data_IF_992183574107
#
_entry.id   IF_992183574107
#
_cell.length_a   1.000
_cell.length_b   1.000
_cell.length_c   1.000
_cell.angle_alpha   90.00
_cell.angle_beta   90.00
_cell.angle_gamma   90.00
#
_symmetry.space_group_name_H-M   'P 1'
#
loop_
_entity.id
_entity.type
_entity.pdbx_description
1 polymer ?
#
# COMPACT_ATOMS: atom_id res chain seq x y z
N UNK A 1 9.15 2.42 -20.98
CA UNK A 1 8.30 2.07 -22.84
C UNK A 1 7.21 1.38 -21.96
N UNK A 2 5.99 1.63 -22.01
CA UNK A 2 4.97 1.80 -21.97
C UNK A 2 4.79 0.41 -23.49
N UNK A 3 4.38 -0.73 -22.95
CA UNK A 3 4.17 -1.92 -24.48
C UNK A 3 2.80 -1.20 -24.98
N UNK A 4 3.53 -0.92 -26.54
CA UNK A 4 2.58 -0.57 -27.71
C UNK A 4 1.44 -1.23 -27.49
N UNK A 5 0.00 -0.80 -27.79
CA UNK A 5 -1.25 -2.08 -27.34
C UNK A 5 -1.01 -3.29 -28.21
N UNK A 6 -0.57 -2.48 -29.86
CA UNK A 6 -0.20 -3.23 -30.87
C UNK A 6 0.52 -4.35 -31.13
N UNK A 7 0.54 -5.47 -29.51
CA UNK A 7 1.26 -6.34 -29.79
C UNK A 7 0.53 -7.46 -28.70
N UNK A 8 0.70 -9.00 -28.67
CA UNK A 8 0.16 -9.37 -27.47
C UNK A 8 0.14 -9.43 -26.53
N UNK A 9 1.46 -8.65 -26.20
CA UNK A 9 1.84 -8.25 -24.78
C UNK A 9 1.17 -7.03 -24.35
N UNK A 10 1.18 -5.93 -25.40
CA UNK A 10 0.82 -4.89 -24.96
C UNK A 10 -0.69 -4.86 -24.47
N UNK A 11 -1.66 -5.46 -25.93
CA UNK A 11 -2.97 -5.67 -25.67
C UNK A 11 -3.32 -6.70 -23.45
N UNK A 12 -1.94 -7.51 -23.22
CA UNK A 12 -2.02 -8.39 -22.73
C UNK A 12 -2.29 -7.36 -21.05
N UNK A 13 -0.84 -6.16 -21.39
CA UNK A 13 -0.80 -5.58 -20.13
C UNK A 13 -2.06 -4.52 -19.76
N UNK A 14 -2.08 -3.87 -21.36
CA UNK A 14 -3.17 -3.11 -21.25
C UNK A 14 -5.18 -3.52 -20.53
N UNK A 15 -5.25 -5.26 -20.72
CA UNK A 15 -6.30 -5.56 -20.06
C UNK A 15 -5.82 -5.84 -18.70
N UNK A 16 -4.48 -5.89 -18.40
CA UNK A 16 -4.49 -5.77 -16.65
C UNK A 16 -4.85 -4.64 -16.01
N UNK A 17 -4.13 -3.64 -16.86
CA UNK A 17 -4.47 -2.00 -16.07
C UNK A 17 -5.79 -1.78 -16.12
N UNK A 18 -6.85 -2.22 -16.99
CA UNK A 18 -7.70 -1.98 -17.02
C UNK A 18 -8.81 -2.47 -16.06
N UNK A 19 -8.47 -4.20 -15.59
CA UNK A 19 -8.69 -4.78 -14.60
C UNK A 19 -8.54 -4.27 -13.51
N UNK A 20 -7.31 -3.66 -13.01
CA UNK A 20 -6.88 -3.62 -11.70
C UNK A 20 -7.48 -2.29 -11.51
N UNK A 21 -7.47 -1.24 -12.33
CA UNK A 21 -8.23 -0.08 -12.51
C UNK A 21 -9.53 0.05 -11.57
N UNK A 22 -10.36 -1.08 -12.18
CA UNK A 22 -11.50 -1.80 -11.64
C UNK A 22 -11.44 -2.61 -10.02
N UNK A 23 -10.50 -3.04 -9.66
CA UNK A 23 -10.91 -3.67 -8.34
C UNK A 23 -11.05 -2.64 -7.24
N UNK A 24 -11.60 -3.19 -6.23
CA UNK A 24 -12.64 -2.38 -4.93
C UNK A 24 -11.30 -2.15 -4.17
N UNK A 25 -11.32 -1.48 -3.34
CA UNK A 25 -10.47 -1.15 -2.23
C UNK A 25 -10.68 -2.41 -1.25
N UNK A 26 -9.35 -2.78 -0.43
CA UNK A 26 -10.18 -3.70 0.75
C UNK A 26 -11.06 -2.69 1.36
N UNK A 27 -11.78 -4.01 2.56
CA UNK A 27 -13.16 -2.86 2.63
C UNK A 27 -12.78 -2.63 4.34
N UNK A 28 -13.05 -1.91 4.76
CA UNK A 28 -12.84 -1.77 6.52
C UNK A 28 -13.54 -2.30 7.53
N UNK A 29 -14.58 -3.09 7.19
CA UNK A 29 -15.22 -3.85 8.19
C UNK A 29 -14.69 -5.21 8.42
N UNK A 30 -13.85 -5.32 8.31
CA UNK A 30 -12.91 -7.22 8.67
C UNK A 30 -12.64 -6.73 9.79
N UNK A 31 -11.94 -8.12 10.27
CA UNK A 31 -11.60 -8.13 11.82
C UNK A 31 -10.02 -8.35 11.32
N UNK A 32 -9.29 -8.13 10.43
CA UNK A 32 -7.98 -8.02 10.29
C UNK A 32 -7.91 -6.25 10.66
N UNK A 33 -8.75 -5.40 9.60
CA UNK A 33 -8.28 -4.05 9.87
C UNK A 33 -8.68 -3.30 11.49
N UNK A 34 -9.73 -3.95 12.19
CA UNK A 34 -9.89 -3.60 13.64
C UNK A 34 -8.93 -4.29 14.12
N UNK A 35 -8.37 -5.49 13.91
CA UNK A 35 -6.43 -5.99 14.67
C UNK A 35 -6.26 -4.75 14.78
N UNK A 36 -5.59 -4.28 13.61
CA UNK A 36 -4.42 -3.41 12.71
C UNK A 36 -4.65 -2.16 14.08
N UNK A 37 -5.88 -1.93 13.85
CA UNK A 37 -6.61 -0.50 14.47
C UNK A 37 -6.36 -0.22 15.89
N UNK A 38 -6.57 -2.09 16.72
CA UNK A 38 -6.44 -2.19 17.62
C UNK A 38 -4.60 -2.44 18.43
N UNK A 39 -4.28 -3.00 17.10
CA UNK A 39 -2.71 -2.57 17.88
C UNK A 39 -1.72 -1.22 17.86
N UNK A 40 -2.20 -0.81 16.76
CA UNK A 40 -1.71 0.88 16.62
C UNK A 40 -2.18 1.54 17.59
N UNK A 41 -3.64 1.19 17.96
CA UNK A 41 -4.11 2.17 19.34
C UNK A 41 -3.02 1.69 20.81
N UNK A 42 -2.92 0.50 20.72
CA UNK A 42 -1.84 0.14 22.04
C UNK A 42 -0.54 0.90 21.93
N UNK A 43 0.11 0.99 21.04
CA UNK A 43 0.96 1.70 20.69
C UNK A 43 0.81 3.43 21.23
N UNK A 44 -0.16 3.79 20.34
CA UNK A 44 -0.26 5.33 20.10
C UNK A 44 -1.98 5.63 20.34
N UNK A 45 -2.13 5.38 21.62
CA UNK A 45 -3.42 5.84 22.10
C UNK A 45 -4.25 6.89 21.42
N UNK A 46 -3.48 8.16 21.85
CA UNK A 46 -4.02 9.45 21.06
C UNK A 46 -4.21 9.52 19.75
N UNK A 47 -3.66 8.88 18.45
CA UNK A 47 -3.99 8.77 17.49
C UNK A 47 -4.65 7.88 16.64
N UNK A 48 -5.45 8.75 15.84
CA UNK A 48 -6.51 7.94 14.59
C UNK A 48 -5.80 7.35 13.94
N UNK A 49 -6.18 5.74 13.41
CA UNK A 49 -5.97 5.44 12.12
C UNK A 49 -6.61 5.90 11.09
N UNK A 50 -5.59 5.80 9.90
CA UNK A 50 -6.71 6.95 8.89
C UNK A 50 -6.40 6.21 7.36
N UNK A 51 -6.54 5.67 6.90
CA UNK A 51 -6.83 5.73 5.11
C UNK A 51 -5.99 7.04 4.13
N UNK A 52 -5.38 6.54 3.66
CA UNK A 52 -4.68 7.07 2.34
C UNK A 52 -4.29 6.33 1.44
N UNK A 53 -4.54 7.39 0.05
CA UNK A 53 -4.53 6.41 -1.08
C UNK A 53 -2.84 6.21 -1.60
N UNK A 54 -2.10 5.35 -1.46
CA UNK A 54 -1.18 5.16 -2.19
C UNK A 54 -0.90 4.97 -3.60
N UNK A 55 -0.14 5.63 -4.22
CA UNK A 55 -0.30 5.90 -5.44
C UNK A 55 1.16 5.35 -6.05
N UNK A 56 1.46 4.30 -5.24
CA UNK A 56 2.38 3.12 -6.01
C UNK A 56 1.39 1.24 -6.76
N UNK A 57 2.38 1.51 -7.33
CA UNK A 57 2.32 -0.27 -7.35
C UNK A 57 2.35 -1.09 -5.97
N UNK A 58 1.59 -1.89 -5.58
CA UNK A 58 1.69 -2.72 -4.67
C UNK A 58 0.91 -3.89 -5.26
N UNK A 59 1.78 -5.20 -4.40
CA UNK A 59 1.42 -6.86 -4.46
C UNK A 59 0.11 -6.78 -4.05
N UNK A 60 -0.62 -6.23 -3.66
CA UNK A 60 -1.97 -6.24 -3.04
C UNK A 60 -2.75 -6.60 -4.23
N UNK A 61 -2.68 -6.45 -5.45
CA UNK A 61 -3.72 -6.65 -6.78
C UNK A 61 -3.91 -8.28 -6.63
N UNK A 62 -2.62 -9.08 -6.06
CA UNK A 62 -2.41 -10.20 -6.58
C UNK A 62 -3.44 -10.97 -5.46
N UNK A 63 -3.57 -10.83 -3.97
CA UNK A 63 -4.53 -10.96 -3.33
C UNK A 63 -6.29 -9.96 -3.13
N UNK A 64 -5.83 -9.22 -3.79
CA UNK A 64 -7.48 -8.85 -3.91
C UNK A 64 -8.47 -9.35 -4.63
N UNK A 65 -7.55 -9.39 -6.20
CA UNK A 65 -8.35 -10.24 -7.02
C UNK A 65 -8.66 -11.26 -6.96
N UNK A 66 -8.92 -11.64 -5.91
CA UNK A 66 -9.14 -13.44 -5.37
C UNK A 66 -9.85 -13.04 -3.76
N UNK A 67 -10.40 -12.11 -3.72
CA UNK A 67 -11.21 -11.42 -2.27
C UNK A 67 -10.63 -11.56 -1.00
N UNK A 68 -9.23 -11.70 -1.14
CA UNK A 68 -8.26 -11.58 -0.01
C UNK A 68 -7.90 -10.09 0.39
N UNK A 69 -8.80 -9.39 1.75
CA UNK A 69 -8.13 -7.87 2.42
C UNK A 69 -6.48 -7.90 1.96
N UNK A 70 -5.93 -6.85 1.59
CA UNK A 70 -4.83 -6.83 2.18
C UNK A 70 -4.62 -4.87 2.27
N UNK A 71 -4.11 -4.66 3.54
CA UNK A 71 -4.09 -3.44 3.95
C UNK A 71 -2.05 -3.13 4.03
N UNK A 72 -1.77 -2.14 3.34
CA UNK A 72 -0.34 -1.97 3.41
C UNK A 72 -0.18 -0.55 4.63
N UNK A 73 1.15 -1.09 5.55
CA UNK A 73 1.22 -0.20 6.95
C UNK A 73 2.51 0.04 6.78
N UNK A 74 3.13 1.52 7.37
CA UNK A 74 4.69 1.83 7.51
C UNK A 74 4.60 0.67 8.42
N UNK A 75 5.64 0.20 8.53
CA UNK A 75 6.07 -0.11 10.14
C UNK A 75 6.82 0.09 11.19
N UNK A 76 7.01 1.91 11.20
CA UNK A 76 7.66 2.44 12.02
C UNK A 76 6.54 3.88 11.39
N UNK A 77 7.16 5.46 12.55
CA UNK A 77 6.58 6.49 12.10
C UNK A 77 7.83 7.08 10.83
N UNK A 78 6.95 7.69 10.14
CA UNK A 78 7.88 8.19 8.66
C UNK A 78 7.41 9.69 8.53
N UNK A 79 8.30 10.61 8.30
CA UNK A 79 7.92 11.95 8.13
C UNK A 79 7.83 12.09 6.30
N UNK A 80 7.31 13.16 6.12
CA UNK A 80 7.29 13.45 4.55
C UNK A 80 8.39 13.69 4.18
N UNK A 81 9.20 13.83 4.51
CA UNK A 81 10.94 14.47 3.89
C UNK A 81 11.57 12.42 3.74
N UNK A 82 11.37 11.84 5.02
CA UNK A 82 11.60 10.13 4.77
C UNK A 82 11.34 9.67 3.57
N UNK A 83 9.75 10.11 3.38
CA UNK A 83 8.66 9.51 1.98
C UNK A 83 9.52 9.42 1.10
N UNK A 84 9.61 10.99 0.82
CA UNK A 84 10.16 11.40 -0.46
C UNK A 84 11.44 11.20 -1.02
N UNK A 85 12.45 10.42 -0.13
CA UNK A 85 13.75 9.71 -0.29
C UNK A 85 13.08 8.35 -0.27
N UNK A 86 12.10 7.59 -0.61
CA UNK A 86 12.08 6.50 -0.68
C UNK A 86 12.37 6.08 -2.16
N UNK A 87 12.89 5.51 -2.55
CA UNK A 87 13.42 4.70 -3.84
C UNK A 87 14.36 5.91 -4.80
N UNK A 88 15.40 6.18 -3.81
CA UNK A 88 15.87 7.64 -3.56
C UNK A 88 17.61 7.22 -3.44
N UNK A 89 18.71 8.31 -3.87
CA UNK A 89 19.94 7.69 -3.63
C UNK A 89 20.60 7.65 -1.76
N UNK A 90 19.35 8.03 -0.91
CA UNK A 90 19.96 8.88 0.25
C UNK A 90 18.18 8.33 0.85
N UNK A 91 17.94 7.03 0.83
CA UNK A 91 16.89 6.65 1.32
C UNK A 91 17.45 5.89 3.00
N UNK A 92 16.67 6.60 3.72
CA UNK A 92 17.52 6.20 5.23
C UNK A 92 15.89 6.08 6.01
N UNK A 93 16.40 5.44 7.47
CA UNK A 93 15.26 5.39 8.37
C UNK A 93 16.06 5.76 9.62
N UNK A 94 14.86 6.83 10.90
CA UNK A 94 15.39 6.76 12.25
C UNK A 94 15.81 5.21 12.53
N UNK A 95 17.02 5.31 13.49
CA UNK A 95 17.37 3.98 14.29
C UNK A 95 16.11 4.09 15.48
N UNK A 96 15.70 5.02 16.00
CA UNK A 96 14.70 5.34 17.04
C UNK A 96 13.54 4.94 16.78
N UNK A 97 13.01 4.91 15.18
CA UNK A 97 11.97 4.26 14.74
C UNK A 97 11.84 2.93 14.71
N UNK A 98 12.71 2.02 15.09
CA UNK A 98 12.95 0.84 14.73
C UNK A 98 12.92 0.24 15.84
N UNK A 99 12.57 1.03 17.30
CA UNK A 99 12.55 0.24 18.55
C UNK A 99 11.13 0.48 19.25
N UNK A 100 10.10 0.63 18.50
CA UNK A 100 8.86 0.72 19.21
C UNK A 100 8.10 -0.78 19.28
#
# INVERSE_FOLDING_TARGET
SLALPNTPEGARAAALLKQTANLQPSPKNTSLYRALEQSAHSIWPERPVTTYLFQAGTDAIAWRSRGVPVYGVYPYPISAEDLRRMHGNDERVSIQSLEQ
#
